data_IF_198107108238
#
_entry.id   IF_198107108238
#
_cell.length_a   1.000
_cell.length_b   1.000
_cell.length_c   1.000
_cell.angle_alpha   90.00
_cell.angle_beta   90.00
_cell.angle_gamma   90.00
#
_symmetry.space_group_name_H-M   'P 1'
#
loop_
_entity.id
_entity.type
_entity.pdbx_description
1 polymer ?
#
# COMPACT_ATOMS: atom_id res chain seq x y z
N UNK A 1 -44.55 -33.63 32.46
CA UNK A 1 -44.82 -32.52 33.76
C UNK A 1 -43.50 -31.62 33.49
N UNK A 2 -44.80 -29.70 33.16
CA UNK A 2 -44.09 -28.85 33.47
C UNK A 2 -42.89 -28.44 34.06
N UNK A 3 -42.46 -27.86 34.11
CA UNK A 3 -41.90 -26.57 35.18
C UNK A 3 -41.38 -25.48 33.73
N UNK A 4 -41.63 -24.47 33.69
CA UNK A 4 -41.12 -23.31 33.02
C UNK A 4 -40.29 -22.58 34.42
N UNK A 5 -39.36 -22.23 33.79
CA UNK A 5 -38.59 -21.27 34.46
C UNK A 5 -38.35 -19.77 34.11
N UNK A 6 -39.17 -18.86 34.81
CA UNK A 6 -39.25 -17.47 34.49
C UNK A 6 -37.60 -16.47 35.14
N UNK A 7 -36.64 -16.67 34.10
CA UNK A 7 -35.87 -15.71 34.46
C UNK A 7 -35.84 -14.32 34.42
N UNK A 8 -35.99 -13.64 36.00
CA UNK A 8 -36.01 -12.32 36.10
C UNK A 8 -35.27 -11.51 35.23
N UNK A 9 -35.75 -10.37 34.35
CA UNK A 9 -35.18 -9.34 34.32
C UNK A 9 -33.86 -8.14 35.32
N UNK A 10 -32.90 -8.51 34.96
CA UNK A 10 -31.38 -7.55 36.59
C UNK A 10 -31.79 -5.90 35.43
N UNK A 11 -31.76 -5.23 36.24
CA UNK A 11 -31.92 -4.29 36.21
C UNK A 11 -30.06 -4.18 35.32
N UNK A 12 -30.23 -3.13 33.89
CA UNK A 12 -28.91 -2.50 34.03
C UNK A 12 -28.89 -1.47 34.35
N UNK A 13 -28.00 -0.40 35.17
CA UNK A 13 -27.36 0.39 35.60
C UNK A 13 -26.66 0.74 34.44
N UNK A 14 -27.37 1.86 33.84
CA UNK A 14 -27.02 2.78 32.88
C UNK A 14 -25.48 3.22 33.47
N UNK A 15 -24.38 2.73 33.47
CA UNK A 15 -23.10 3.59 33.35
C UNK A 15 -22.62 4.20 32.11
N UNK A 16 -23.26 6.12 32.18
CA UNK A 16 -22.84 6.86 31.07
C UNK A 16 -21.18 6.78 30.61
N UNK A 17 -21.11 6.31 29.48
CA UNK A 17 -19.76 6.31 28.69
C UNK A 17 -19.57 8.00 28.82
N UNK A 18 -18.54 8.11 29.97
CA UNK A 18 -17.18 8.96 29.51
C UNK A 18 -16.61 8.76 28.10
N UNK A 19 -17.14 9.29 27.03
CA UNK A 19 -16.76 9.28 25.92
C UNK A 19 -17.20 10.64 25.14
N UNK A 20 -15.94 11.26 25.42
CA UNK A 20 -16.65 13.02 24.20
C UNK A 20 -16.36 12.01 23.09
N UNK A 21 -17.89 12.99 22.25
CA UNK A 21 -18.31 12.93 21.14
C UNK A 21 -17.19 13.12 20.23
N UNK A 22 -16.92 11.38 19.69
CA UNK A 22 -16.68 11.75 18.43
C UNK A 22 -17.29 11.80 17.20
N UNK A 23 -17.35 13.33 17.12
CA UNK A 23 -17.98 13.83 15.60
C UNK A 23 -17.85 12.53 15.05
N UNK A 24 -18.78 11.64 14.23
CA UNK A 24 -18.92 10.91 13.04
C UNK A 24 -17.96 11.59 12.10
N UNK A 25 -16.76 10.96 11.77
CA UNK A 25 -15.83 11.42 10.72
C UNK A 25 -16.69 11.27 9.80
N UNK A 26 -16.47 12.25 8.79
CA UNK A 26 -17.00 12.27 7.08
C UNK A 26 -16.88 11.03 6.79
N UNK A 27 -17.67 10.22 5.77
CA UNK A 27 -17.43 9.05 5.92
C UNK A 27 -16.51 8.79 4.25
N UNK A 28 -15.28 9.15 4.18
CA UNK A 28 -14.40 9.57 3.02
C UNK A 28 -13.97 7.40 3.11
N UNK A 29 -14.10 6.22 3.72
CA UNK A 29 -13.78 5.59 3.97
C UNK A 29 -14.87 4.43 3.44
N UNK A 30 -14.82 3.99 2.44
CA UNK A 30 -15.90 3.33 1.40
C UNK A 30 -15.98 2.05 1.94
N UNK A 31 -15.02 1.36 2.84
CA UNK A 31 -15.60 0.58 3.96
C UNK A 31 -14.74 0.31 4.86
N UNK A 32 -15.33 0.34 6.55
CA UNK A 32 -14.66 0.17 7.66
C UNK A 32 -13.86 -0.96 7.67
N UNK A 33 -12.45 -0.49 7.10
CA UNK A 33 -11.45 -1.60 6.44
C UNK A 33 -11.22 -2.00 7.90
N UNK A 34 -10.64 -3.49 8.33
CA UNK A 34 -10.08 -3.70 8.89
C UNK A 34 -8.84 -2.94 9.29
N UNK A 35 -8.63 -1.70 8.90
CA UNK A 35 -6.95 -0.84 8.99
C UNK A 35 -7.05 -0.51 10.27
N UNK A 36 -6.17 -0.60 10.97
CA UNK A 36 -6.08 0.32 12.14
C UNK A 36 -5.58 1.46 11.94
N UNK A 37 -6.63 2.59 12.32
CA UNK A 37 -5.81 4.18 12.19
C UNK A 37 -5.33 4.51 13.10
N UNK A 38 -4.28 5.21 12.84
CA UNK A 38 -3.25 6.16 14.04
C UNK A 38 -4.03 5.87 15.08
N UNK A 39 -3.39 5.27 16.21
CA UNK A 39 -4.04 5.36 17.50
C UNK A 39 -3.34 6.84 18.62
N UNK A 40 -4.17 7.52 18.65
CA UNK A 40 -3.75 9.09 19.21
C UNK A 40 -2.73 9.12 20.69
N UNK A 41 -2.96 7.80 20.91
CA UNK A 41 -2.39 7.91 22.64
C UNK A 41 -0.60 7.23 22.19
N UNK A 42 -0.76 6.43 21.31
CA UNK A 42 0.60 6.09 20.75
C UNK A 42 1.46 6.67 19.66
N UNK A 43 0.73 7.30 18.59
CA UNK A 43 1.48 8.67 18.10
C UNK A 43 1.48 9.99 19.00
N UNK A 44 0.92 10.41 19.74
CA UNK A 44 1.86 11.60 20.72
C UNK A 44 2.45 11.24 21.91
N UNK A 45 2.79 9.79 22.05
CA UNK A 45 3.79 9.48 22.96
C UNK A 45 5.05 9.70 21.79
N UNK A 46 4.97 9.27 20.60
CA UNK A 46 6.73 8.91 20.30
C UNK A 46 6.60 10.04 18.90
N UNK A 47 5.81 11.10 19.05
CA UNK A 47 6.38 12.31 17.77
C UNK A 47 7.88 13.06 18.33
N UNK A 48 8.52 13.96 17.63
CA UNK A 48 9.78 14.77 16.97
C UNK A 48 8.78 15.92 17.93
N UNK A 49 9.95 16.82 18.02
CA UNK A 49 9.58 18.51 18.35
C UNK A 49 8.99 18.46 19.47
N UNK A 50 9.16 17.27 20.40
CA UNK A 50 8.46 17.30 21.95
C UNK A 50 7.04 17.92 22.09
N UNK A 51 7.21 18.92 23.28
CA UNK A 51 5.69 19.71 23.27
C UNK A 51 5.01 20.02 21.98
N UNK A 52 5.63 21.04 21.45
CA UNK A 52 5.17 21.82 20.16
C UNK A 52 4.83 20.81 19.18
N UNK A 53 5.43 19.63 18.85
CA UNK A 53 5.02 18.42 18.07
C UNK A 53 3.38 18.29 18.35
N UNK A 54 3.58 17.61 19.61
CA UNK A 54 2.45 17.35 20.28
C UNK A 54 1.30 18.11 20.18
N UNK A 55 1.43 19.75 20.65
CA UNK A 55 0.39 20.52 20.71
C UNK A 55 0.04 20.67 19.17
N UNK A 56 0.75 20.65 17.66
CA UNK A 56 0.06 20.48 16.39
C UNK A 56 -0.19 19.14 15.96
N UNK A 57 0.21 18.54 16.47
CA UNK A 57 -0.25 16.75 16.03
C UNK A 57 -1.96 17.17 16.58
N UNK A 58 -2.20 17.46 17.81
CA UNK A 58 -3.37 17.15 18.59
C UNK A 58 -4.59 18.14 17.82
N UNK A 59 -3.93 19.15 17.30
CA UNK A 59 -4.81 20.04 16.85
C UNK A 59 -5.51 19.53 15.55
N UNK A 60 -4.19 19.01 15.05
CA UNK A 60 -5.11 17.96 13.68
C UNK A 60 -6.21 17.05 14.25
N UNK A 61 -5.63 16.17 15.05
CA UNK A 61 -6.34 14.87 15.63
C UNK A 61 -8.22 15.43 15.58
N UNK A 62 -8.04 17.32 16.45
CA UNK A 62 -9.19 17.46 17.04
C UNK A 62 -9.79 17.97 15.89
N UNK A 63 -9.24 18.33 14.42
CA UNK A 63 -10.22 19.18 13.59
C UNK A 63 -9.63 20.27 13.85
N UNK A 64 -8.65 21.19 14.60
CA UNK A 64 -8.73 22.69 14.65
C UNK A 64 -7.20 23.17 14.09
N UNK A 65 -8.00 23.60 12.37
CA UNK A 65 -6.75 23.19 11.19
C UNK A 65 -6.17 24.79 11.64
N UNK A 66 -7.45 25.75 12.22
CA UNK A 66 -6.76 26.97 12.27
C UNK A 66 -5.53 27.13 13.30
N UNK A 67 -5.92 26.79 14.40
CA UNK A 67 -4.33 26.43 15.32
C UNK A 67 -3.06 25.55 15.22
N UNK A 68 -3.42 24.65 14.37
CA UNK A 68 -2.62 24.17 13.64
C UNK A 68 -1.69 25.18 12.44
N UNK A 69 -2.17 25.94 11.46
CA UNK A 69 -1.60 27.03 10.64
C UNK A 69 -1.19 27.63 11.22
N UNK A 70 -1.46 28.31 12.57
CA UNK A 70 -1.29 29.40 13.24
C UNK A 70 0.36 29.28 14.31
N UNK A 71 0.41 27.87 14.63
CA UNK A 71 1.76 26.79 15.15
C UNK A 71 2.61 26.93 14.13
N UNK A 72 1.78 26.19 13.45
CA UNK A 72 3.02 26.48 11.73
C UNK A 72 3.60 27.14 11.63
N UNK A 73 2.60 28.82 11.37
CA UNK A 73 3.27 30.03 11.24
C UNK A 73 4.50 30.42 11.96
N UNK A 74 3.97 30.41 13.42
CA UNK A 74 4.98 30.67 14.51
C UNK A 74 6.38 30.21 13.94
N UNK A 75 5.99 28.74 13.80
CA UNK A 75 7.38 27.34 13.92
C UNK A 75 6.92 26.92 12.74
N UNK A 76 7.40 27.45 11.36
CA UNK A 76 8.07 26.40 10.69
C UNK A 76 7.83 25.31 10.54
N UNK A 77 9.30 25.19 11.58
CA UNK A 77 10.01 23.65 11.92
C UNK A 77 9.22 22.45 12.49
N UNK A 78 8.13 22.81 12.76
CA UNK A 78 6.96 21.72 13.09
C UNK A 78 6.11 20.99 11.93
N UNK A 79 6.13 21.28 10.94
CA UNK A 79 5.75 20.84 9.71
C UNK A 79 6.39 19.57 9.69
N UNK A 80 7.54 19.15 10.06
CA UNK A 80 8.46 18.00 10.27
C UNK A 80 8.33 16.85 11.35
N UNK A 81 6.66 17.40 12.10
CA UNK A 81 6.46 16.88 12.97
C UNK A 81 5.70 15.00 12.63
N UNK A 82 6.34 14.16 12.85
CA UNK A 82 6.34 12.66 12.78
C UNK A 82 6.74 11.82 13.49
N UNK A 83 6.19 10.65 13.87
CA UNK A 83 6.22 9.49 14.68
C UNK A 83 7.96 9.10 14.67
N UNK A 84 8.68 8.61 15.75
CA UNK A 84 9.73 8.51 15.95
C UNK A 84 9.68 7.23 15.44
N UNK A 85 10.98 6.87 14.45
CA UNK A 85 11.10 5.19 14.46
C UNK A 85 12.07 4.64 15.28
N UNK A 86 11.46 4.02 16.66
CA UNK A 86 12.28 3.45 18.00
C UNK A 86 12.22 1.67 16.85
N UNK A 87 13.36 1.53 17.19
CA UNK A 87 13.69 0.00 16.70
C UNK A 87 13.21 -0.94 17.90
N UNK A 88 12.76 -0.56 19.07
CA UNK A 88 12.01 -0.95 20.40
C UNK A 88 10.89 -1.13 19.72
N UNK A 89 9.97 -0.64 19.10
CA UNK A 89 8.78 -0.44 19.40
C UNK A 89 8.18 -1.15 18.18
N UNK A 90 7.60 -2.47 18.44
CA UNK A 90 7.07 -3.31 16.94
C UNK A 90 6.82 -2.24 15.82
N UNK A 91 7.17 -2.47 14.66
CA UNK A 91 6.76 -1.52 13.60
C UNK A 91 5.38 -2.13 13.55
N UNK A 92 4.48 -0.92 13.71
CA UNK A 92 3.47 -1.28 12.99
C UNK A 92 2.96 -1.48 11.46
N UNK A 93 2.07 -2.05 10.67
CA UNK A 93 1.75 -2.18 9.56
C UNK A 93 1.44 -0.82 8.95
N UNK A 94 2.37 -0.69 7.80
CA UNK A 94 2.32 0.65 6.81
C UNK A 94 1.22 0.92 7.01
N UNK A 95 1.29 2.78 7.57
CA UNK A 95 0.16 4.10 7.49
C UNK A 95 -0.11 4.09 9.27
N UNK A 96 0.12 3.13 9.94
CA UNK A 96 -0.31 3.13 11.86
C UNK A 96 0.44 4.59 12.09
N UNK A 97 1.60 4.82 11.94
CA UNK A 97 2.85 5.83 12.47
C UNK A 97 3.25 6.57 11.13
N UNK A 98 2.38 8.24 10.26
CA UNK A 98 3.12 8.65 10.25
C UNK A 98 3.73 10.01 11.00
N UNK A 99 3.18 11.03 9.61
CA UNK A 99 3.33 12.22 10.30
C UNK A 99 2.21 13.14 10.13
N UNK A 100 2.24 14.57 10.56
CA UNK A 100 0.42 15.23 10.11
C UNK A 100 0.15 14.92 8.95
N UNK A 101 1.06 14.70 8.13
CA UNK A 101 -0.16 14.64 6.68
C UNK A 101 -0.63 12.79 7.01
N UNK A 102 -0.27 12.30 7.34
CA UNK A 102 -1.30 11.39 7.77
C UNK A 102 -2.17 10.71 8.50
N UNK A 103 -2.21 12.10 9.24
CA UNK A 103 -3.62 12.25 10.66
C UNK A 103 -4.60 12.89 9.70
N UNK A 104 -3.81 13.88 9.15
CA UNK A 104 -5.17 14.53 7.87
C UNK A 104 -5.86 13.25 7.17
N UNK A 105 -5.11 12.33 6.92
CA UNK A 105 -5.75 11.49 5.69
C UNK A 105 -6.19 10.43 7.09
N UNK A 106 -6.43 10.18 7.94
CA UNK A 106 -6.92 9.45 9.33
C UNK A 106 -8.26 10.01 9.49
N UNK A 107 -8.45 11.14 9.68
CA UNK A 107 -9.45 12.23 9.96
C UNK A 107 -10.17 12.27 8.64
N UNK A 108 -9.73 12.08 7.15
CA UNK A 108 -10.61 12.36 5.91
C UNK A 108 -10.83 14.07 5.71
N UNK A 109 -9.64 14.32 6.45
CA UNK A 109 -9.68 16.10 6.41
C UNK A 109 -9.09 16.80 5.44
N UNK A 110 -9.57 17.24 4.88
CA UNK A 110 -9.18 17.52 3.10
C UNK A 110 -8.59 19.26 3.38
N UNK A 111 -9.20 19.98 4.24
CA UNK A 111 -8.36 21.05 4.55
C UNK A 111 -7.21 21.26 5.19
N UNK A 112 -6.97 19.79 6.24
CA UNK A 112 -6.27 19.96 7.11
C UNK A 112 -4.88 19.58 5.54
N UNK A 113 -4.84 18.50 4.92
CA UNK A 113 -3.98 18.22 4.51
C UNK A 113 -3.81 19.44 2.93
N UNK A 114 -4.84 20.43 2.61
CA UNK A 114 -4.61 21.61 1.97
C UNK A 114 -3.53 22.24 2.95
N UNK A 115 -3.80 22.55 3.92
CA UNK A 115 -3.55 23.75 4.91
C UNK A 115 -1.75 22.95 5.13
N UNK A 116 -1.70 21.79 5.17
CA UNK A 116 -0.23 21.32 5.54
C UNK A 116 0.29 22.08 4.31
N UNK A 117 0.05 21.51 3.18
CA UNK A 117 0.78 21.92 2.07
C UNK A 117 0.84 23.34 1.64
N UNK A 118 0.01 23.75 1.71
CA UNK A 118 0.49 25.27 2.03
C UNK A 118 1.75 25.84 3.21
N UNK A 119 1.58 25.23 3.84
CA UNK A 119 2.67 25.19 4.92
C UNK A 119 3.68 24.81 4.70
N UNK A 120 4.27 23.97 3.43
CA UNK A 120 4.95 23.44 3.11
C UNK A 120 5.35 21.76 3.13
N UNK A 121 4.29 21.30 3.83
CA UNK A 121 4.44 19.74 3.83
C UNK A 121 5.16 19.18 2.32
N UNK A 122 6.57 18.59 2.28
CA UNK A 122 6.78 17.54 0.74
C UNK A 122 5.30 16.60 0.63
N UNK A 123 5.05 16.89 -0.36
CA UNK A 123 3.92 16.23 -1.54
C UNK A 123 3.69 14.77 -0.13
N UNK A 124 4.41 13.89 -0.87
CA UNK A 124 4.22 12.48 -0.37
C UNK A 124 4.58 12.18 1.56
N UNK A 125 4.43 13.38 1.60
CA UNK A 125 5.25 13.61 3.61
C UNK A 125 6.45 13.28 4.46
N UNK A 126 6.94 13.82 5.22
CA UNK A 126 7.43 13.32 6.31
C UNK A 126 8.47 12.32 5.76
N UNK A 127 7.05 11.36 6.07
CA UNK A 127 6.83 9.53 6.18
C UNK A 127 6.50 9.42 4.65
N UNK A 128 7.58 9.22 3.59
CA UNK A 128 7.08 9.41 2.42
C UNK A 128 6.08 8.34 2.31
N UNK A 129 5.10 8.60 1.40
CA UNK A 129 4.29 7.71 1.00
C UNK A 129 3.02 7.20 2.17
N UNK A 130 3.51 7.61 3.28
CA UNK A 130 2.65 7.02 3.98
C UNK A 130 1.59 7.34 4.54
N UNK A 131 0.75 8.95 3.88
CA UNK A 131 -0.64 9.25 3.77
C UNK A 131 -0.88 8.72 3.00
N UNK A 132 -0.46 8.39 1.59
CA UNK A 132 -0.69 7.65 0.10
C UNK A 132 -1.21 6.13 0.98
N UNK A 133 -0.38 5.81 1.34
CA UNK A 133 -0.91 4.50 1.90
C UNK A 133 -1.79 4.17 2.30
N UNK A 134 -2.22 5.07 3.29
CA UNK A 134 -3.21 4.92 4.51
C UNK A 134 -4.73 5.38 3.59
N UNK A 135 -4.50 5.96 3.53
CA UNK A 135 -5.69 6.33 1.47
C UNK A 135 -6.08 5.44 0.74
N UNK A 136 -5.20 4.54 0.65
CA UNK A 136 -5.64 3.27 -0.18
C UNK A 136 -5.91 2.43 0.61
N UNK A 137 -5.43 1.71 1.67
CA UNK A 137 -5.47 0.64 2.85
C UNK A 137 -6.58 1.53 3.16
N UNK A 138 -7.45 2.50 3.63
CA UNK A 138 -8.52 2.89 4.17
C UNK A 138 -9.56 2.98 2.71
N UNK A 139 -9.49 2.55 1.72
CA UNK A 139 -10.37 2.64 0.71
C UNK A 139 -11.02 4.12 0.39
N UNK A 140 -10.33 4.88 0.66
CA UNK A 140 -10.32 6.57 1.02
C UNK A 140 -9.90 7.34 -0.73
N UNK A 141 -10.69 6.57 -1.29
CA UNK A 141 -10.48 7.27 -2.71
C UNK A 141 -10.58 8.67 -2.50
N UNK A 142 -11.26 9.86 -2.18
CA UNK A 142 -11.13 11.13 -2.61
C UNK A 142 -9.90 11.75 -2.09
N UNK A 143 -9.50 11.19 -0.73
CA UNK A 143 -8.15 11.93 0.10
C UNK A 143 -6.87 11.01 -0.84
N UNK A 144 -7.18 9.88 -1.35
CA UNK A 144 -5.85 9.21 -2.20
C UNK A 144 -5.81 10.61 -3.97
N UNK A 145 -7.06 10.47 -3.96
CA UNK A 145 -7.46 11.42 -5.54
C UNK A 145 -6.72 12.71 -5.03
N UNK A 146 -6.95 13.52 -3.73
CA UNK A 146 -6.38 14.55 -3.36
C UNK A 146 -4.54 15.05 -3.49
N UNK A 147 -4.04 13.88 -2.70
CA UNK A 147 -2.23 13.78 -2.55
C UNK A 147 -1.87 13.53 -3.49
N UNK A 148 -2.45 12.58 -4.50
CA UNK A 148 -1.81 12.48 -5.93
C UNK A 148 -1.90 13.53 -7.12
N UNK A 149 -3.19 14.31 -6.82
CA UNK A 149 -3.76 15.74 -7.36
C UNK A 149 -2.30 16.89 -6.77
N UNK A 150 -2.51 16.86 -6.06
CA UNK A 150 -1.30 18.01 -5.06
C UNK A 150 -0.54 17.67 -5.88
N UNK A 151 0.10 16.44 -6.23
CA UNK A 151 1.64 15.92 -6.40
C UNK A 151 2.01 14.92 -5.81
N UNK A 152 1.61 14.08 -4.90
CA UNK A 152 2.67 13.25 -4.28
C UNK A 152 2.63 12.26 -5.66
N UNK A 153 4.14 11.68 -4.93
CA UNK A 153 3.93 9.89 -5.99
C UNK A 153 3.48 8.74 -6.12
N UNK A 154 2.79 8.50 -6.97
CA UNK A 154 1.96 7.07 -6.71
C UNK A 154 3.19 5.95 -6.62
N UNK A 155 4.43 6.14 -6.78
CA UNK A 155 5.59 5.23 -6.64
C UNK A 155 6.53 5.92 -5.41
N UNK A 156 5.98 6.32 -4.36
CA UNK A 156 7.28 6.52 -2.99
C UNK A 156 7.57 5.76 -3.14
N UNK A 157 7.83 4.22 -3.21
CA UNK A 157 9.24 3.31 -2.71
C UNK A 157 9.50 3.75 -3.54
N UNK A 158 9.79 4.07 -4.77
CA UNK A 158 10.90 4.60 -5.99
C UNK A 158 11.98 5.38 -5.15
N UNK A 159 11.39 6.20 -4.22
CA UNK A 159 12.42 7.19 -3.59
C UNK A 159 12.89 6.45 -2.03
N UNK A 160 12.58 5.47 -1.71
CA UNK A 160 12.77 4.40 -0.11
C UNK A 160 11.29 4.62 0.63
N UNK A 161 10.55 4.91 0.02
CA UNK A 161 8.73 5.71 0.83
C UNK A 161 8.27 4.26 1.11
N UNK A 162 6.98 4.00 1.26
CA UNK A 162 5.91 3.36 1.32
C UNK A 162 5.65 2.94 0.36
N UNK A 163 5.14 1.29 -0.19
CA UNK A 163 4.25 1.10 -1.07
C UNK A 163 2.79 0.93 -1.59
N UNK A 164 2.86 2.09 -1.94
CA UNK A 164 0.74 1.79 -2.02
C UNK A 164 0.42 0.88 -3.03
N UNK A 165 1.15 0.45 -3.86
CA UNK A 165 0.06 -0.69 -4.72
C UNK A 165 0.70 -1.52 -3.96
N UNK A 166 2.18 -1.88 -3.42
CA UNK A 166 2.06 -3.57 -2.15
C UNK A 166 0.83 -3.82 -1.91
N UNK A 167 0.59 -2.47 -1.17
CA UNK A 167 -0.90 -2.02 0.08
C UNK A 167 -2.32 -2.55 -0.49
N UNK A 168 -2.48 -1.72 -1.83
CA UNK A 168 -3.53 -1.58 -2.80
C UNK A 168 -3.69 -3.56 -2.76
N UNK A 169 -2.56 -4.06 -3.51
CA UNK A 169 -2.90 -5.54 -4.08
C UNK A 169 -2.91 -6.29 -2.58
N UNK A 170 -2.12 -6.74 -1.49
CA UNK A 170 -2.20 -7.34 -0.36
C UNK A 170 -3.71 -7.27 0.55
N UNK A 171 -4.20 -6.46 -0.40
CA UNK A 171 -5.73 -6.21 0.48
C UNK A 171 -7.08 -6.20 -0.95
N UNK A 172 -6.41 -6.84 -1.41
CA UNK A 172 -7.25 -7.23 -2.99
C UNK A 172 -7.93 -5.56 -3.15
N UNK A 173 -7.32 -4.02 -3.50
CA UNK A 173 -8.52 -3.14 -3.30
C UNK A 173 -7.98 -2.51 -4.93
N UNK A 174 -8.62 -3.23 -5.49
CA UNK A 174 -8.80 -2.96 -6.85
C UNK A 174 -9.19 -1.53 -7.32
N UNK A 175 -10.16 -0.83 -6.74
CA UNK A 175 -10.20 1.07 -6.56
C UNK A 175 -9.01 1.24 -6.47
N UNK A 176 -7.95 1.17 -5.45
CA UNK A 176 -6.75 1.53 -5.17
C UNK A 176 -5.70 1.28 -6.26
N UNK A 177 -5.35 -0.17 -6.80
CA UNK A 177 -4.88 -0.25 -8.32
C UNK A 177 -5.08 0.92 -9.08
N UNK A 178 -6.47 0.71 -9.43
CA UNK A 178 -6.53 1.71 -10.66
C UNK A 178 -6.51 3.27 -10.65
N UNK A 179 -6.68 3.79 -8.99
CA UNK A 179 -6.35 4.72 -9.14
C UNK A 179 -4.98 5.50 -9.00
N UNK A 180 -3.60 4.64 -8.46
CA UNK A 180 -2.35 4.83 -8.82
C UNK A 180 -2.00 4.46 -10.19
N UNK A 181 -2.63 3.59 -10.92
CA UNK A 181 -2.31 3.10 -12.36
C UNK A 181 -2.63 4.49 -12.77
N UNK A 182 -3.97 5.25 -12.75
CA UNK A 182 -4.52 6.43 -13.16
C UNK A 182 -3.38 7.38 -13.48
N UNK A 183 -2.91 7.56 -12.29
CA UNK A 183 -1.45 8.52 -11.74
C UNK A 183 -0.28 8.49 -12.27
N UNK A 184 -0.23 7.75 -12.97
CA UNK A 184 0.96 7.51 -13.24
C UNK A 184 1.96 6.07 -12.88
N UNK A 185 1.28 5.32 -11.42
CA UNK A 185 2.23 3.99 -10.92
C UNK A 185 2.47 3.41 -12.11
N UNK A 186 4.09 2.79 -11.87
CA UNK A 186 4.73 1.95 -12.80
C UNK A 186 4.06 0.43 -12.51
N UNK A 187 3.36 -0.15 -13.12
CA UNK A 187 3.36 -1.77 -13.40
C UNK A 187 4.35 -2.34 -13.30
N UNK A 188 5.12 -1.79 -13.48
CA UNK A 188 6.88 -3.03 -14.09
C UNK A 188 7.64 -2.56 -12.83
N UNK A 189 7.81 -1.68 -11.66
CA UNK A 189 8.48 -1.36 -10.69
C UNK A 189 9.10 -2.51 -10.15
N UNK A 190 9.54 -3.27 -9.82
CA UNK A 190 10.27 -3.90 -9.00
C UNK A 190 11.07 -3.60 -7.83
N UNK A 191 10.82 -5.29 -6.59
CA UNK A 191 11.49 -4.54 -5.51
C UNK A 191 12.70 -4.92 -5.55
N UNK A 192 13.77 -4.89 -4.67
CA UNK A 192 14.80 -5.41 -4.46
C UNK A 192 15.11 -6.45 -4.85
N UNK A 193 14.07 -7.55 -4.66
CA UNK A 193 14.26 -9.18 -5.12
C UNK A 193 14.00 -9.23 -6.65
N UNK A 194 13.38 -8.28 -7.80
CA UNK A 194 12.85 -8.21 -8.83
C UNK A 194 11.33 -8.73 -8.72
N UNK A 195 10.36 -8.56 -7.45
CA UNK A 195 9.42 -8.93 -7.36
C UNK A 195 8.49 -7.75 -8.16
N UNK A 196 7.65 -7.34 -9.07
CA UNK A 196 6.90 -7.05 -9.72
C UNK A 196 5.50 -6.74 -8.75
N UNK A 197 4.48 -6.22 -9.11
CA UNK A 197 3.55 -5.81 -8.80
C UNK A 197 2.22 -7.04 -9.70
N UNK A 198 2.81 -7.61 -11.14
CA UNK A 198 2.04 -9.14 -11.44
C UNK A 198 2.27 -9.69 -10.57
N UNK A 199 3.63 -10.27 -10.66
CA UNK A 199 3.73 -11.41 -9.63
C UNK A 199 3.28 -11.58 -8.12
N UNK A 200 3.20 -10.11 -7.82
CA UNK A 200 2.98 -9.85 -6.21
C UNK A 200 1.50 -9.97 -5.79
N UNK A 201 0.45 -9.50 -6.98
CA UNK A 201 -0.64 -9.95 -7.13
C UNK A 201 -1.48 -11.33 -7.61
N UNK A 202 -0.17 -12.22 -8.57
CA UNK A 202 -0.63 -13.36 -8.56
C UNK A 202 -0.04 -14.50 -7.11
N UNK A 203 0.74 -13.93 -6.55
CA UNK A 203 1.04 -14.16 -5.01
C UNK A 203 -0.04 -14.24 -4.45
N UNK A 204 -0.63 -12.54 -4.01
CA UNK A 204 -2.26 -12.78 -3.25
C UNK A 204 -2.79 -13.73 -3.68
N UNK A 205 -3.19 -14.25 -4.51
CA UNK A 205 -4.47 -14.94 -5.41
C UNK A 205 -5.25 -13.69 -5.72
N UNK A 206 -4.95 -12.47 -5.98
CA UNK A 206 -5.53 -11.21 -7.14
C UNK A 206 -5.49 -11.07 -8.58
N UNK A 207 -5.90 -12.22 -9.16
CA UNK A 207 -6.17 -12.75 -10.60
C UNK A 207 -6.62 -11.36 -11.25
N UNK A 208 -7.78 -11.12 -10.57
CA UNK A 208 -8.27 -9.61 -11.36
C UNK A 208 -7.04 -8.39 -11.45
N UNK A 209 -6.58 -7.87 -10.13
CA UNK A 209 -5.55 -7.26 -10.20
C UNK A 209 -4.56 -7.43 -11.06
N UNK A 210 -4.06 -9.00 -11.13
CA UNK A 210 -3.21 -9.73 -11.82
C UNK A 210 -3.03 -8.94 -13.40
N UNK A 211 -4.23 -8.83 -14.20
CA UNK A 211 -5.12 -8.69 -15.35
C UNK A 211 -5.20 -7.36 -15.45
N UNK A 212 -5.60 -6.47 -14.80
CA UNK A 212 -5.47 -5.08 -14.92
C UNK A 212 -4.12 -4.79 -14.80
N UNK A 213 -2.78 -4.96 -13.97
CA UNK A 213 -2.06 -4.85 -14.25
C UNK A 213 -1.24 -5.03 -15.56
N UNK A 214 -1.25 -6.63 -16.12
CA UNK A 214 -0.82 -6.63 -17.12
C UNK A 214 -1.65 -5.81 -18.52
N UNK A 215 -2.49 -5.51 -18.34
CA UNK A 215 -3.46 -4.77 -18.99
C UNK A 215 -2.97 -3.37 -19.55
N UNK A 216 -2.35 -2.67 -18.17
CA UNK A 216 -1.91 -1.55 -18.39
C UNK A 216 -0.16 -1.62 -18.51
N UNK A 217 0.44 -2.30 -18.95
CA UNK A 217 1.63 -2.70 -19.35
C UNK A 217 2.41 -3.38 -18.57
N UNK A 218 2.20 -4.19 -17.35
CA UNK A 218 2.86 -5.10 -16.44
C UNK A 218 3.12 -6.37 -17.85
N UNK A 219 4.07 -7.25 -16.83
CA UNK A 219 4.33 -8.44 -17.44
C UNK A 219 4.56 -9.91 -16.95
N UNK A 220 4.03 -10.70 -17.30
CA UNK A 220 4.03 -11.97 -16.78
C UNK A 220 5.85 -12.60 -16.64
N UNK A 221 6.19 -11.67 -17.13
CA UNK A 221 7.81 -12.21 -17.75
C UNK A 221 8.79 -11.50 -16.77
N UNK A 222 9.00 -10.85 -15.79
CA UNK A 222 9.99 -10.29 -15.16
C UNK A 222 10.55 -11.03 -14.26
N UNK A 223 11.53 -11.55 -14.37
CA UNK A 223 12.59 -12.39 -13.60
C UNK A 223 12.96 -11.52 -12.16
N UNK A 224 12.48 -12.63 -11.10
CA UNK A 224 13.56 -12.15 -9.73
C UNK A 224 14.66 -12.95 -9.69
N UNK A 225 15.09 -12.63 -8.21
CA UNK A 225 16.98 -12.98 -7.82
C UNK A 225 16.73 -14.49 -7.96
N UNK A 226 15.46 -15.24 -7.38
CA UNK A 226 15.57 -16.37 -7.48
C UNK A 226 15.51 -17.23 -8.81
N UNK A 227 15.70 -16.96 -9.69
CA UNK A 227 14.68 -17.01 -11.31
C UNK A 227 13.40 -16.99 -11.58
N UNK A 228 12.40 -16.88 -10.70
CA UNK A 228 11.36 -17.36 -10.73
C UNK A 228 10.47 -15.63 -11.37
N UNK A 229 9.53 -16.33 -12.06
CA UNK A 229 8.60 -14.88 -13.16
C UNK A 229 6.78 -15.26 -12.43
N UNK A 230 6.28 -14.33 -12.92
CA UNK A 230 5.24 -14.13 -12.59
C UNK A 230 4.33 -15.36 -13.39
N UNK A 231 4.92 -15.60 -14.30
CA UNK A 231 4.65 -17.14 -15.15
C UNK A 231 4.09 -18.27 -14.07
N UNK A 232 5.45 -17.91 -13.56
CA UNK A 232 5.88 -19.64 -12.30
C UNK A 232 4.16 -19.69 -11.12
N UNK A 233 3.98 -18.71 -10.78
CA UNK A 233 2.66 -18.75 -9.91
C UNK A 233 1.32 -19.00 -10.81
N UNK A 234 1.24 -18.67 -11.93
CA UNK A 234 0.12 -19.56 -12.63
C UNK A 234 -0.08 -20.82 -13.31
N UNK A 235 0.82 -21.50 -12.45
CA UNK A 235 1.24 -23.24 -12.51
C UNK A 235 1.08 -23.49 -10.77
N UNK A 236 1.55 -23.01 -9.83
CA UNK A 236 1.42 -23.56 -9.16
C UNK A 236 0.92 -23.19 -7.54
N UNK A 237 -0.50 -21.97 -8.18
CA UNK A 237 -1.49 -22.25 -7.08
C UNK A 237 -2.70 -22.78 -7.35
N UNK A 238 -2.97 -23.65 -6.06
CA UNK A 238 -4.59 -23.97 -6.19
C UNK A 238 -5.18 -23.60 -5.83
N UNK A 239 -6.66 -23.25 -6.99
CA UNK A 239 -7.64 -22.09 -7.03
C UNK A 239 -8.49 -22.95 -5.91
N UNK A 240 -8.07 -23.24 -4.57
CA UNK A 240 -8.66 -23.28 -3.39
C UNK A 240 -10.04 -22.46 -3.19
N UNK A 241 -9.77 -20.84 -3.51
CA UNK A 241 -10.89 -19.83 -2.51
C UNK A 241 -11.50 -18.85 -3.32
N UNK A 242 -11.58 -19.23 -4.94
CA UNK A 242 -11.27 -18.04 -5.86
C UNK A 242 -12.55 -17.99 -6.46
N UNK A 243 -12.97 -16.87 -6.61
CA UNK A 243 -14.72 -16.14 -7.13
C UNK A 243 -14.47 -17.34 -8.53
N UNK A 244 -15.53 -16.82 -9.43
CA UNK A 244 -15.69 -17.27 -11.00
C UNK A 244 -15.28 -16.25 -11.83
N UNK A 245 -15.01 -14.86 -11.11
CA UNK A 245 -14.26 -13.70 -11.70
C UNK A 245 -12.88 -14.13 -12.16
N UNK A 246 -12.93 -13.77 -10.59
CA UNK A 246 -11.07 -14.54 -10.45
C UNK A 246 -10.60 -15.63 -11.66
N UNK A 247 -11.09 -16.82 -11.43
CA UNK A 247 -10.99 -17.53 -11.72
C UNK A 247 -10.88 -17.57 -13.64
N UNK A 248 -12.34 -16.82 -14.23
CA UNK A 248 -12.23 -16.01 -15.18
C UNK A 248 -10.95 -15.52 -15.68
N UNK A 249 -10.40 -13.90 -14.95
CA UNK A 249 -9.17 -13.50 -15.30
C UNK A 249 -7.74 -14.38 -15.06
N UNK A 250 -7.63 -15.52 -14.31
CA UNK A 250 -6.70 -16.05 -13.85
C UNK A 250 -6.80 -16.78 -15.47
N UNK A 251 -7.63 -18.04 -16.03
CA UNK A 251 -7.77 -18.33 -17.22
C UNK A 251 -7.38 -17.37 -18.67
N UNK A 252 -7.52 -16.85 -18.69
CA UNK A 252 -7.12 -15.07 -19.67
C UNK A 252 -5.75 -15.28 -19.31
N UNK A 253 -4.77 -14.89 -18.02
CA UNK A 253 -3.77 -14.59 -17.84
C UNK A 253 -2.75 -15.71 -18.35
N UNK A 254 -3.31 -17.16 -18.27
CA UNK A 254 -2.59 -18.26 -18.70
C UNK A 254 -2.71 -18.29 -19.89
N UNK A 255 -3.94 -18.22 -20.79
CA UNK A 255 -3.75 -17.87 -22.38
C UNK A 255 -2.80 -16.72 -22.72
N UNK A 256 -2.65 -16.04 -21.93
CA UNK A 256 -1.48 -14.84 -22.43
C UNK A 256 -0.19 -15.11 -22.27
N UNK A 257 -0.23 -15.84 -20.99
CA UNK A 257 1.35 -16.38 -21.17
C UNK A 257 1.57 -17.56 -22.18
N UNK A 258 0.84 -18.23 -22.40
CA UNK A 258 1.06 -19.37 -23.61
C UNK A 258 1.42 -18.87 -24.87
N UNK A 259 0.58 -17.39 -24.87
CA UNK A 259 0.91 -16.81 -26.41
C UNK A 259 2.13 -15.85 -26.46
N UNK A 260 2.47 -15.56 -25.58
CA UNK A 260 3.84 -14.63 -25.09
C UNK A 260 4.83 -15.21 -26.34
N UNK A 261 5.26 -16.12 -26.43
CA UNK A 261 6.26 -16.92 -27.78
C UNK A 261 7.62 -16.99 -26.72
N UNK A 262 7.37 -16.89 -25.48
CA UNK A 262 8.27 -17.34 -25.00
C UNK A 262 8.33 -18.60 -23.92
N UNK A 263 7.83 -19.80 -24.67
CA UNK A 263 7.72 -21.28 -24.07
C UNK A 263 6.69 -20.80 -23.03
N UNK A 264 5.87 -22.20 -22.70
CA UNK A 264 5.05 -22.50 -21.83
C UNK A 264 4.61 -24.39 -21.71
N UNK A 265 5.00 -24.74 -20.49
CA UNK A 265 5.14 -23.92 -19.50
C UNK A 265 6.40 -23.26 -19.20
N UNK A 266 6.52 -22.10 -18.19
CA UNK A 266 7.76 -21.06 -18.25
C UNK A 266 9.24 -22.70 -17.50
N UNK A 267 10.31 -22.00 -17.98
CA UNK A 267 11.47 -22.61 -17.78
C UNK A 267 11.78 -23.40 -16.16
N UNK A 268 12.27 -24.19 -16.08
CA UNK A 268 12.79 -24.13 -14.93
C UNK A 268 13.52 -22.96 -14.35
N UNK A 269 13.27 -22.47 -12.75
CA UNK A 269 13.65 -21.16 -12.18
C UNK A 269 15.51 -21.20 -11.84
N UNK A 270 15.82 -22.27 -12.03
CA UNK A 270 17.10 -22.58 -12.24
C UNK A 270 17.80 -22.45 -13.42
N UNK A 271 17.21 -22.90 -14.23
CA UNK A 271 17.02 -22.38 -15.27
C UNK A 271 17.34 -21.19 -16.02
N UNK A 272 16.42 -20.69 -15.43
CA UNK A 272 16.05 -19.08 -15.85
C UNK A 272 17.32 -18.06 -15.08
N UNK A 273 17.74 -18.45 -13.94
CA UNK A 273 18.68 -17.97 -13.19
C UNK A 273 20.28 -18.36 -14.11
N UNK A 274 20.08 -19.41 -14.34
CA UNK A 274 21.60 -19.45 -15.07
C UNK A 274 21.60 -18.81 -16.35
N UNK A 275 20.97 -18.87 -17.15
CA UNK A 275 20.58 -18.03 -18.57
C UNK A 275 20.65 -16.98 -18.29
N UNK A 276 20.14 -16.36 -17.27
CA UNK A 276 20.08 -14.70 -16.77
C UNK A 276 21.95 -14.07 -16.63
N UNK A 277 22.36 -15.34 -15.46
CA UNK A 277 23.50 -15.11 -15.15
C UNK A 277 24.88 -14.98 -15.62
N UNK A 278 24.99 -16.12 -16.99
CA UNK A 278 25.64 -16.09 -18.15
C UNK A 278 24.97 -14.71 -19.70
N UNK A 279 23.94 -14.49 -18.91
CA UNK A 279 24.22 -12.96 -20.27
C UNK A 279 23.24 -13.42 -21.50
N UNK A 280 22.90 -15.00 -21.29
CA UNK A 280 22.30 -15.60 -22.70
C UNK A 280 20.66 -15.13 -22.49
N UNK A 281 20.08 -14.86 -21.29
CA UNK A 281 18.74 -14.40 -21.86
C UNK A 281 18.79 -12.85 -20.43
N UNK A 282 17.80 -12.31 -20.88
CA UNK A 282 16.87 -12.44 -22.11
C UNK A 282 17.53 -11.88 -23.54
N UNK A 283 17.17 -12.47 -24.69
CA UNK A 283 17.58 -12.44 -26.01
C UNK A 283 17.18 -11.02 -26.31
N UNK A 284 17.23 -10.38 -27.45
CA UNK A 284 16.28 -9.27 -27.75
C UNK A 284 15.03 -9.67 -28.48
N UNK A 285 14.44 -10.97 -29.40
CA UNK A 285 13.11 -11.29 -29.03
C UNK A 285 12.69 -11.53 -27.94
N UNK A 286 13.02 -12.41 -26.83
CA UNK A 286 12.53 -12.46 -25.39
C UNK A 286 12.35 -11.12 -24.60
N UNK A 287 12.87 -10.06 -24.86
CA UNK A 287 12.94 -8.51 -24.61
C UNK A 287 11.58 -8.03 -24.86
N UNK A 288 11.20 -8.27 -26.39
CA UNK A 288 10.57 -7.61 -27.00
C UNK A 288 8.76 -8.42 -26.75
N UNK A 289 8.95 -9.59 -26.79
CA UNK A 289 8.06 -10.64 -26.13
C UNK A 289 7.80 -10.00 -24.46
N UNK A 290 8.51 -9.13 -23.73
CA UNK A 290 7.96 -8.64 -22.26
C UNK A 290 8.63 -9.48 -21.13
N UNK A 291 10.00 -10.58 -21.62
CA UNK A 291 10.82 -11.12 -20.72
C UNK A 291 11.58 -9.84 -20.30
N UNK A 292 11.80 -9.61 -18.52
CA UNK A 292 12.80 -8.78 -18.33
C UNK A 292 13.40 -8.87 -17.29
N UNK A 293 14.77 -8.29 -17.19
CA UNK A 293 15.75 -8.92 -15.49
C UNK A 293 15.69 -6.86 -15.19
N UNK A 294 15.69 -6.68 -14.04
CA UNK A 294 15.77 -5.35 -13.33
C UNK A 294 17.51 -5.35 -13.17
N UNK A 295 18.35 -4.18 -13.74
CA UNK A 295 19.39 -3.86 -13.29
C UNK A 295 20.24 -4.32 -11.97
N UNK A 296 19.27 -3.95 -11.16
CA UNK A 296 19.35 -4.85 -9.86
C UNK A 296 19.68 -6.49 -9.15
N UNK A 297 18.62 -6.53 -9.64
CA UNK A 297 18.30 -8.19 -10.08
C UNK A 297 19.30 -8.82 -10.56
N UNK A 298 19.67 -8.18 -11.92
CA UNK A 298 20.83 -8.92 -12.80
C UNK A 298 22.26 -9.19 -11.96
N UNK A 299 22.63 -8.08 -11.37
CA UNK A 299 23.87 -7.59 -10.59
C UNK A 299 24.04 -8.96 -9.75
N UNK A 300 22.57 -9.01 -8.62
CA UNK A 300 22.30 -10.10 -7.86
C UNK A 300 23.16 -11.54 -7.93
N UNK A 301 22.25 -11.78 -9.14
CA UNK A 301 22.18 -13.32 -10.06
C UNK A 301 23.32 -13.21 -10.05
N UNK A 302 24.13 -12.31 -10.67
CA UNK A 302 25.34 -12.68 -11.41
C UNK A 302 26.80 -12.28 -9.67
N UNK A 303 26.68 -11.99 -8.79
CA UNK A 303 27.25 -11.40 -7.73
C UNK A 303 27.11 -12.96 -6.80
N UNK A 304 25.87 -13.64 -6.75
CA UNK A 304 25.84 -14.82 -6.10
C UNK A 304 26.51 -15.94 -6.60
N UNK A 305 26.72 -16.04 -7.69
CA UNK A 305 27.70 -16.99 -8.36
C UNK A 305 29.18 -16.67 -8.59
N UNK A 306 29.50 -15.59 -7.58
CA UNK A 306 31.06 -15.59 -7.26
C UNK A 306 31.36 -16.25 -6.04
#
# INVERSE_FOLDING_TARGET
VNRRIRILAALMLATAPIGGCMAAAPSCYTKRASVVLPDRIRVLAHLNNGASGRAVAEAIFDGRVDDARAMLARDPRLITTAVLDDPKVPQPPAGQYGDLLTLAVARCDADAATMLFAAGMPKDGVKRGNALSLAILADAPTMAEQLLAAGASPDPQARGGEDPMRSAISFGHLGGVMTLLRHGADPRWTDRFGIDPVRRALDAEQAEIAELLVDRGGTLWSVADDGSMAAHALLEQPLIFTSPEMRAARARLLERARNAGLGWPPPDRAMVKEQVASGAWPTAEMAHAGMTVAPTVLERIRSAKR
#
